data_IF_412856817679
#
_entry.id   IF_412856817679
#
_cell.length_a   1.000
_cell.length_b   1.000
_cell.length_c   1.000
_cell.angle_alpha   90.00
_cell.angle_beta   90.00
_cell.angle_gamma   90.00
#
_symmetry.space_group_name_H-M   'P 1'
#
loop_
_entity.id
_entity.type
_entity.pdbx_description
1 polymer ?
#
# COMPACT_ATOMS: atom_id res chain seq x y z
N UNK A 1 -40.63 1.92 3.58
CA UNK A 1 -40.17 3.01 2.46
C UNK A 1 -40.26 4.25 2.78
N UNK A 2 -39.09 5.06 3.82
CA UNK A 2 -39.44 6.37 3.46
C UNK A 2 -38.16 6.54 3.66
N UNK A 3 -37.25 7.08 2.57
CA UNK A 3 -36.00 8.03 2.24
C UNK A 3 -34.79 7.86 3.35
N UNK A 4 -34.12 7.31 3.51
CA UNK A 4 -33.22 7.30 4.40
C UNK A 4 -31.59 8.40 3.68
N UNK A 5 -32.29 8.99 3.74
CA UNK A 5 -31.30 10.76 2.75
C UNK A 5 -29.93 10.17 4.05
N UNK A 6 -29.13 11.04 3.01
CA UNK A 6 -27.96 11.04 3.89
C UNK A 6 -28.05 12.05 4.47
N UNK A 7 -28.00 12.53 6.06
CA UNK A 7 -28.22 13.53 6.56
C UNK A 7 -26.94 14.41 6.42
N UNK A 8 -26.58 15.00 5.67
CA UNK A 8 -26.08 16.21 6.19
C UNK A 8 -26.86 17.45 7.11
N UNK A 9 -25.72 17.62 8.18
CA UNK A 9 -25.94 18.50 9.04
C UNK A 9 -25.77 20.20 8.84
N UNK A 10 -26.44 20.56 8.73
CA UNK A 10 -26.15 22.09 8.66
C UNK A 10 -25.67 22.87 9.94
N UNK A 11 -24.12 23.26 10.00
CA UNK A 11 -23.60 23.61 11.06
C UNK A 11 -23.75 25.00 10.52
N UNK A 12 -23.04 26.15 11.44
CA UNK A 12 -23.18 27.78 11.02
C UNK A 12 -21.51 27.69 10.11
N UNK A 13 -21.06 27.00 9.74
CA UNK A 13 -20.05 26.79 8.63
C UNK A 13 -20.25 26.54 7.44
N UNK A 14 -21.55 25.44 7.00
CA UNK A 14 -22.15 24.99 5.79
C UNK A 14 -22.61 23.77 6.15
N UNK A 15 -23.28 22.85 5.51
CA UNK A 15 -23.42 21.47 5.26
C UNK A 15 -22.49 20.81 5.64
N UNK A 16 -21.80 20.18 6.70
CA UNK A 16 -21.11 18.90 6.76
C UNK A 16 -21.36 17.60 6.75
N UNK A 17 -20.91 16.77 6.53
CA UNK A 17 -21.15 15.10 6.41
C UNK A 17 -20.94 14.30 7.39
N UNK A 18 -22.26 13.51 7.95
CA UNK A 18 -21.64 13.25 9.57
C UNK A 18 -20.88 12.25 9.55
N UNK A 19 -19.74 12.90 10.07
CA UNK A 19 -18.70 11.51 10.44
C UNK A 19 -18.92 10.56 11.23
N UNK A 20 -19.91 10.37 12.08
CA UNK A 20 -19.87 9.40 12.58
C UNK A 20 -20.60 7.93 12.55
N UNK A 21 -21.00 7.72 10.75
CA UNK A 21 -20.64 6.87 9.91
C UNK A 21 -19.24 5.95 9.50
N UNK A 22 -18.55 7.36 10.06
CA UNK A 22 -16.93 7.10 9.19
C UNK A 22 -16.10 5.76 9.60
N UNK A 23 -15.97 4.56 9.12
CA UNK A 23 -15.69 3.04 9.80
C UNK A 23 -14.27 3.44 9.53
N UNK A 24 -13.59 3.66 8.33
CA UNK A 24 -12.41 3.76 7.69
C UNK A 24 -12.21 5.14 6.57
N UNK A 25 -11.26 5.91 6.64
CA UNK A 25 -10.66 6.49 5.26
C UNK A 25 -9.19 6.08 5.27
N UNK A 26 -9.28 6.18 3.86
CA UNK A 26 -8.41 5.80 3.38
C UNK A 26 -7.14 6.60 2.66
N UNK A 27 -6.02 7.25 2.29
CA UNK A 27 -5.45 8.26 1.81
C UNK A 27 -4.56 7.79 1.47
N UNK A 28 -4.37 7.54 0.19
CA UNK A 28 -2.91 6.68 -0.59
C UNK A 28 -2.13 7.91 -1.07
N UNK A 29 -1.05 8.00 -0.99
CA UNK A 29 0.32 8.37 -1.22
C UNK A 29 1.14 7.94 -2.09
N UNK A 30 2.00 9.01 -2.68
CA UNK A 30 3.00 8.49 -3.55
C UNK A 30 4.39 8.70 -2.78
N UNK A 31 4.81 7.42 -2.95
CA UNK A 31 5.95 6.94 -1.65
C UNK A 31 7.42 7.45 -2.12
N UNK A 32 7.16 8.34 -3.18
CA UNK A 32 8.43 9.09 -3.95
C UNK A 32 8.38 10.60 -3.46
N UNK A 33 7.03 11.18 -3.37
CA UNK A 33 6.85 12.54 -3.06
C UNK A 33 6.06 13.12 -1.75
N UNK A 34 5.82 12.18 -0.60
CA UNK A 34 4.61 11.94 -0.17
C UNK A 34 3.53 12.68 -0.43
N UNK A 35 3.09 12.83 -1.38
CA UNK A 35 1.72 13.55 -1.92
C UNK A 35 0.43 12.79 -1.66
N UNK A 36 -0.52 13.03 -2.76
CA UNK A 36 -1.17 12.49 -2.35
C UNK A 36 -0.87 11.38 -3.87
N UNK A 37 -1.68 10.30 -4.16
CA UNK A 37 -0.96 9.47 -5.15
C UNK A 37 -2.55 9.73 -5.98
N UNK A 38 -1.88 10.13 -7.72
CA UNK A 38 -2.78 11.03 -8.51
C UNK A 38 -4.46 9.85 -8.84
N UNK A 39 -4.99 10.23 -9.13
CA UNK A 39 -6.24 9.80 -9.95
C UNK A 39 -6.16 8.66 -10.71
N UNK A 40 -7.47 7.94 -10.64
CA UNK A 40 -7.39 6.46 -11.17
C UNK A 40 -6.86 5.19 -10.41
N UNK A 41 -6.70 5.10 -9.13
CA UNK A 41 -6.45 4.39 -8.00
C UNK A 41 -8.17 3.47 -8.00
N UNK A 42 -8.17 2.43 -8.40
CA UNK A 42 -9.11 1.72 -7.04
C UNK A 42 -8.72 1.39 -5.83
N UNK A 43 -9.75 1.50 -4.80
CA UNK A 43 -9.55 1.67 -3.29
C UNK A 43 -10.98 0.63 -3.17
N UNK A 44 -10.78 -0.31 -2.67
CA UNK A 44 -11.71 -1.09 -2.39
C UNK A 44 -11.54 -2.31 -0.94
N UNK A 45 -12.83 -2.92 -0.27
CA UNK A 45 -12.93 -3.33 0.66
C UNK A 45 -13.16 -5.01 0.01
N UNK A 46 -12.38 -5.99 0.74
CA UNK A 46 -12.94 -7.25 0.37
C UNK A 46 -13.96 -7.89 1.39
N UNK A 47 -15.10 -8.79 0.71
CA UNK A 47 -16.24 -8.48 0.91
C UNK A 47 -16.32 -10.52 0.39
N UNK A 48 -16.41 -11.35 2.27
CA UNK A 48 -16.70 -12.56 1.80
C UNK A 48 -18.00 -13.36 0.69
N UNK A 49 -17.57 -13.66 -0.19
CA UNK A 49 -18.59 -14.67 -1.27
C UNK A 49 -19.72 -15.38 -0.58
N UNK A 50 -21.12 -14.67 -0.82
CA UNK A 50 -22.16 -14.90 -0.04
C UNK A 50 -22.45 -16.26 -1.29
N UNK A 51 -22.99 -17.35 -0.56
CA UNK A 51 -23.21 -18.56 -1.45
C UNK A 51 -24.88 -17.78 -1.75
N UNK A 52 -24.93 -18.72 -3.13
CA UNK A 52 -26.04 -18.32 -4.49
C UNK A 52 -25.83 -16.70 -4.89
N UNK A 53 -25.62 -15.98 -4.37
CA UNK A 53 -25.19 -14.37 -5.09
C UNK A 53 -23.54 -14.30 -6.29
N UNK A 54 -24.58 -14.03 -7.42
CA UNK A 54 -23.59 -13.78 -8.39
C UNK A 54 -22.75 -12.44 -8.33
N UNK A 55 -21.25 -13.13 -8.01
CA UNK A 55 -20.60 -12.28 -7.91
C UNK A 55 -19.98 -11.04 -9.20
N UNK A 56 -19.83 -9.81 -8.69
CA UNK A 56 -19.33 -8.90 -10.16
C UNK A 56 -18.55 -9.40 -10.90
N UNK A 57 -17.99 -8.79 -12.19
CA UNK A 57 -16.89 -9.25 -12.73
C UNK A 57 -15.72 -8.29 -12.25
N UNK A 58 -14.85 -8.79 -11.66
CA UNK A 58 -13.37 -8.00 -10.86
C UNK A 58 -13.68 -8.51 -9.66
N UNK A 59 -14.75 -9.85 -9.08
CA UNK A 59 -14.27 -10.38 -7.97
C UNK A 59 -15.09 -9.62 -6.88
N UNK A 60 -14.43 -9.99 -5.23
CA UNK A 60 -14.47 -9.71 -4.28
C UNK A 60 -14.66 -8.37 -3.31
N UNK A 61 -14.20 -7.78 -4.44
CA UNK A 61 -14.02 -6.62 -3.99
C UNK A 61 -14.69 -5.66 -4.37
N UNK A 62 -15.57 -4.38 -3.07
CA UNK A 62 -16.72 -3.28 -3.14
C UNK A 62 -15.62 -2.11 -3.11
N UNK A 63 -15.72 -1.53 -4.25
CA UNK A 63 -15.53 -0.18 -3.95
C UNK A 63 -15.92 0.51 -3.09
N UNK A 64 -15.02 1.52 -2.28
CA UNK A 64 -14.90 2.21 -1.45
C UNK A 64 -15.42 3.76 -2.04
N UNK A 65 -16.48 4.61 -1.11
CA UNK A 65 -17.06 6.00 -1.45
C UNK A 65 -15.75 6.69 -1.92
N UNK A 66 -15.57 7.36 -3.40
CA UNK A 66 -14.62 8.18 -3.36
C UNK A 66 -15.03 9.44 -3.06
N UNK A 67 -13.57 10.17 -2.06
CA UNK A 67 -14.18 11.79 -1.18
C UNK A 67 -12.87 12.55 -1.78
N UNK A 68 -13.68 13.51 -2.39
CA UNK A 68 -12.41 14.39 -3.05
C UNK A 68 -11.54 13.64 -4.63
N UNK A 69 -10.68 14.30 -4.69
CA UNK A 69 -9.44 13.91 -5.47
C UNK A 69 -9.08 12.24 -5.52
N UNK A 70 -8.60 11.84 -4.50
CA UNK A 70 -7.65 10.99 -3.63
C UNK A 70 -7.52 10.33 -2.48
N UNK A 71 -9.08 10.56 -1.83
CA UNK A 71 -9.78 9.99 -0.81
C UNK A 71 -10.63 8.71 -0.79
N UNK A 72 -10.91 7.97 -0.08
CA UNK A 72 -11.79 7.01 -0.15
C UNK A 72 -12.44 6.62 0.98
N UNK A 73 -13.63 6.02 1.34
CA UNK A 73 -14.27 6.33 3.01
C UNK A 73 -15.04 4.86 2.88
N UNK A 74 -14.92 4.18 3.93
CA UNK A 74 -15.94 3.45 3.90
C UNK A 74 -16.48 3.58 5.32
N UNK A 75 -17.95 3.57 4.91
CA UNK A 75 -19.12 3.86 6.10
C UNK A 75 -19.86 2.67 7.04
N UNK A 76 -20.02 3.11 7.84
CA UNK A 76 -20.85 1.64 8.72
C UNK A 76 -22.58 1.92 7.93
N UNK A 77 -23.29 1.15 7.38
CA UNK A 77 -24.36 1.18 6.66
C UNK A 77 -25.45 1.08 7.66
N UNK A 78 -27.17 1.08 7.17
CA UNK A 78 -27.94 1.08 7.88
C UNK A 78 -28.05 -0.64 7.88
N UNK A 79 -27.94 -1.13 7.13
CA UNK A 79 -28.31 -2.47 6.53
C UNK A 79 -27.53 -3.58 7.27
N UNK A 80 -26.45 -3.32 7.54
CA UNK A 80 -25.23 -4.29 8.25
C UNK A 80 -24.02 -3.86 8.45
N UNK A 81 -24.06 -4.71 9.84
CA UNK A 81 -22.42 -4.57 10.57
C UNK A 81 -21.21 -5.00 9.71
N UNK A 82 -20.43 -4.38 9.40
CA UNK A 82 -18.78 -4.30 9.44
C UNK A 82 -18.31 -4.79 9.85
N UNK A 83 -17.44 -6.25 10.02
CA UNK A 83 -17.11 -7.01 10.32
C UNK A 83 -15.42 -6.21 10.93
N UNK A 84 -15.00 -6.84 12.17
CA UNK A 84 -14.08 -6.05 12.92
C UNK A 84 -12.84 -5.81 12.52
N UNK A 85 -12.60 -6.49 11.76
CA UNK A 85 -11.54 -6.40 10.37
C UNK A 85 -11.71 -6.11 9.21
N UNK A 86 -11.21 -5.38 8.32
CA UNK A 86 -11.68 -5.11 6.75
C UNK A 86 -10.43 -5.80 6.63
N UNK A 87 -10.33 -6.24 4.73
CA UNK A 87 -8.91 -5.79 3.98
C UNK A 87 -9.51 -5.24 3.01
N UNK A 88 -8.53 -4.37 2.75
CA UNK A 88 -8.87 -3.40 2.27
C UNK A 88 -7.83 -3.20 0.71
N UNK A 89 -8.22 -3.24 -0.40
CA UNK A 89 -6.69 -3.19 -1.89
C UNK A 89 -6.78 -1.84 -2.35
N UNK A 90 -5.43 -1.85 -2.57
CA UNK A 90 -5.69 -0.37 -3.28
C UNK A 90 -4.82 -1.26 -4.65
N UNK A 91 -5.25 -0.78 -5.46
CA UNK A 91 -4.67 -0.69 -7.13
C UNK A 91 -4.74 0.40 -7.56
N UNK A 92 -3.64 0.19 -9.05
CA UNK A 92 -3.45 1.33 -10.07
C UNK A 92 -3.49 0.56 -11.33
N UNK A 93 -4.62 0.29 -12.50
CA UNK A 93 -4.98 -0.36 -13.42
C UNK A 93 -3.88 0.16 -14.54
N UNK A 94 -3.63 1.72 -14.06
CA UNK A 94 -2.48 2.51 -15.34
C UNK A 94 -0.82 1.45 -14.75
N UNK A 95 -1.01 0.90 -13.96
CA UNK A 95 0.36 -0.18 -13.24
C UNK A 95 1.14 1.22 -12.67
N UNK A 96 0.68 2.73 -12.24
CA UNK A 96 2.01 3.21 -11.72
C UNK A 96 2.44 3.46 -10.32
N UNK A 97 1.55 2.55 -9.99
CA UNK A 97 1.98 2.34 -9.02
C UNK A 97 1.62 0.75 -8.39
N UNK A 98 2.41 0.14 -7.53
CA UNK A 98 2.36 -1.32 -6.75
C UNK A 98 0.99 -1.64 -6.20
N UNK A 99 0.38 -2.53 -6.81
CA UNK A 99 -0.55 -2.91 -5.65
C UNK A 99 -0.29 -3.14 -4.17
N UNK A 100 -1.76 -2.55 -3.49
CA UNK A 100 -0.89 -3.09 -1.63
C UNK A 100 -2.40 -3.49 -1.27
N UNK A 101 -2.77 -4.72 -0.17
CA UNK A 101 -3.84 -5.38 0.21
C UNK A 101 -3.16 -5.13 2.04
N UNK A 102 -4.46 -4.64 2.87
CA UNK A 102 -3.81 -4.52 4.25
C UNK A 102 -5.17 -5.31 5.05
N UNK A 103 -5.03 -5.77 6.27
CA UNK A 103 -5.91 -6.20 7.25
C UNK A 103 -6.01 -5.10 7.84
N UNK A 104 -7.21 -4.42 8.07
CA UNK A 104 -7.29 -3.02 8.66
C UNK A 104 -8.56 -3.94 9.63
N UNK A 105 -7.86 -3.30 11.31
CA UNK A 105 -8.97 -3.39 12.69
C UNK A 105 -9.60 -2.38 12.56
N UNK A 106 -11.16 -2.24 12.45
CA UNK A 106 -12.08 -0.88 12.59
C UNK A 106 -12.46 -0.87 13.85
N UNK A 107 -12.63 0.53 14.45
CA UNK A 107 -13.29 1.50 15.28
C UNK A 107 -14.63 0.56 14.91
N UNK A 108 -15.54 -0.38 16.15
CA UNK A 108 -16.64 -0.82 16.10
C UNK A 108 -17.61 0.66 16.04
N UNK A 109 -19.10 0.35 15.54
CA UNK A 109 -19.85 1.02 15.57
C UNK A 109 -20.67 1.44 17.20
N UNK A 110 -20.49 0.42 17.90
CA UNK A 110 -20.50 1.13 19.35
C UNK A 110 -20.03 1.83 19.78
N UNK A 111 -18.18 1.71 19.44
CA UNK A 111 -17.51 2.91 20.27
C UNK A 111 -17.80 3.93 19.72
N UNK A 112 -18.00 4.08 18.54
CA UNK A 112 -18.13 5.26 17.48
C UNK A 112 -19.50 5.75 18.05
N UNK A 113 -20.84 5.38 18.24
CA UNK A 113 -21.99 5.77 18.77
C UNK A 113 -22.02 6.33 20.31
N UNK A 114 -21.27 5.59 20.95
CA UNK A 114 -21.26 5.82 22.52
C UNK A 114 -19.98 7.16 22.76
N UNK A 115 -19.15 6.96 22.23
CA UNK A 115 -18.49 8.63 21.95
C UNK A 115 -19.63 9.42 21.26
N UNK A 116 -20.19 9.44 20.93
CA UNK A 116 -21.03 10.29 20.38
C UNK A 116 -22.45 10.48 21.39
N UNK A 117 -22.58 9.72 22.09
CA UNK A 117 -23.80 9.88 23.39
C UNK A 117 -24.09 10.79 24.19
N UNK A 118 -24.83 11.37 24.58
CA UNK A 118 -25.75 12.40 24.99
C UNK A 118 -26.17 11.40 26.76
N UNK A 119 -25.33 11.45 27.97
CA UNK A 119 -24.09 11.11 28.39
C UNK A 119 -23.13 10.51 27.46
N UNK A 120 -22.02 11.08 26.90
CA UNK A 120 -21.35 10.07 26.53
C UNK A 120 -20.56 8.55 27.23
N UNK A 121 -21.00 7.14 26.79
CA UNK A 121 -20.26 6.00 27.33
C UNK A 121 -19.31 5.84 26.69
N UNK A 122 -18.56 6.36 26.08
CA UNK A 122 -17.57 5.53 25.42
C UNK A 122 -16.33 6.98 25.23
N UNK A 123 -15.14 6.72 25.23
CA UNK A 123 -13.62 7.83 25.09
C UNK A 123 -14.17 8.27 23.28
N UNK A 124 -13.60 9.65 23.00
CA UNK A 124 -14.08 10.56 21.98
C UNK A 124 -12.88 9.61 21.05
N UNK A 125 -13.59 9.15 19.69
CA UNK A 125 -12.66 8.67 18.35
C UNK A 125 -12.46 9.61 17.56
N UNK A 126 -11.12 9.96 17.21
CA UNK A 126 -10.95 10.85 16.29
C UNK A 126 -11.21 10.79 14.85
N UNK A 127 -11.45 11.15 13.80
CA UNK A 127 -11.07 10.90 12.64
C UNK A 127 -10.09 10.27 12.25
N UNK A 128 -9.05 11.02 12.41
CA UNK A 128 -7.62 10.60 12.35
C UNK A 128 -7.02 9.00 12.71
N UNK A 129 -7.98 8.89 13.90
CA UNK A 129 -7.39 7.62 14.02
C UNK A 129 -8.18 6.34 13.49
N UNK A 130 -9.44 6.22 12.78
CA UNK A 130 -9.35 5.70 11.13
C UNK A 130 -9.09 5.97 10.06
N UNK A 131 -8.25 6.24 10.00
CA UNK A 131 -7.60 7.14 8.41
C UNK A 131 -6.53 5.92 8.34
N UNK A 132 -6.18 5.54 7.03
CA UNK A 132 -5.40 4.64 6.66
C UNK A 132 -4.58 5.50 5.97
N UNK A 133 -3.27 5.76 5.69
CA UNK A 133 -2.25 6.32 4.69
C UNK A 133 -1.48 5.37 4.30
N UNK A 134 -1.18 4.64 3.48
CA UNK A 134 -0.54 3.65 2.39
C UNK A 134 0.46 4.83 1.71
N UNK A 135 1.61 4.26 1.69
CA UNK A 135 2.37 4.74 0.78
C UNK A 135 2.48 3.80 -0.05
N UNK A 136 2.41 4.37 -2.02
CA UNK A 136 2.17 3.11 -3.05
C UNK A 136 3.74 3.46 -3.48
N UNK A 137 4.22 2.23 -3.78
CA UNK A 137 5.46 2.34 -4.25
C UNK A 137 5.41 2.48 -5.72
N UNK A 138 6.64 3.31 -6.93
CA UNK A 138 6.38 3.60 -7.87
C UNK A 138 6.74 1.93 -8.97
N UNK A 139 5.29 1.74 -9.70
CA UNK A 139 5.51 1.01 -10.53
C UNK A 139 6.25 0.80 -11.81
N UNK A 140 5.82 -0.23 -12.72
CA UNK A 140 6.17 -0.21 -14.12
C UNK A 140 6.09 0.72 -15.15
N UNK A 141 4.79 1.43 -14.46
CA UNK A 141 4.49 2.90 -15.71
C UNK A 141 4.53 4.31 -14.82
N UNK A 142 5.38 4.18 -13.68
CA UNK A 142 5.52 4.97 -13.05
C UNK A 142 6.44 6.29 -14.05
N UNK A 143 5.82 7.56 -13.93
CA UNK A 143 7.00 8.18 -14.39
C UNK A 143 7.89 8.97 -13.56
N UNK A 144 8.84 8.56 -14.50
CA UNK A 144 10.44 9.15 -13.15
C UNK A 144 10.68 10.47 -13.65
N UNK A 145 10.94 11.24 -13.29
CA UNK A 145 11.68 12.63 -12.87
C UNK A 145 12.89 12.61 -13.40
N UNK A 146 13.11 13.84 -14.51
CA UNK A 146 14.78 13.31 -15.16
C UNK A 146 15.85 13.83 -14.02
N UNK A 147 16.90 13.11 -13.97
CA UNK A 147 17.72 13.08 -13.15
C UNK A 147 17.50 12.45 -11.65
N UNK A 148 16.54 11.49 -11.74
CA UNK A 148 16.54 10.40 -10.76
C UNK A 148 17.24 9.58 -11.21
N UNK A 149 18.30 8.76 -10.01
CA UNK A 149 18.60 7.86 -10.55
C UNK A 149 17.97 6.50 -9.59
N UNK A 150 18.47 5.05 -10.08
CA UNK A 150 17.25 3.98 -10.21
C UNK A 150 17.51 2.99 -10.99
N UNK A 151 17.03 1.79 -10.74
CA UNK A 151 17.02 1.09 -11.63
C UNK A 151 15.78 0.30 -11.77
N UNK A 152 15.35 -0.34 -13.14
CA UNK A 152 14.24 -1.03 -13.80
C UNK A 152 14.92 -2.62 -13.98
N UNK A 153 14.50 -3.66 -13.11
CA UNK A 153 14.68 -5.55 -13.15
C UNK A 153 13.32 -6.03 -13.24
N UNK A 154 13.49 -6.86 -13.52
CA UNK A 154 12.84 -7.65 -13.28
C UNK A 154 13.42 -9.21 -11.91
N UNK A 155 12.49 -10.05 -10.93
CA UNK A 155 12.72 -10.54 -10.15
C UNK A 155 12.62 -11.67 -10.64
N UNK A 156 13.09 -12.83 -10.38
CA UNK A 156 12.98 -14.40 -10.90
C UNK A 156 13.44 -15.01 -10.51
N UNK A 157 12.88 -16.37 -10.26
CA UNK A 157 13.14 -17.79 -9.63
C UNK A 157 13.50 -19.24 -10.58
N UNK A 158 14.19 -19.53 -10.79
CA UNK A 158 14.83 -20.85 -12.27
C UNK A 158 14.41 -19.73 -13.18
N UNK A 159 14.53 -18.84 -14.01
CA UNK A 159 14.08 -18.09 -14.97
C UNK A 159 12.72 -17.41 -15.07
N UNK A 160 12.14 -17.80 -14.14
CA UNK A 160 10.27 -17.63 -14.08
C UNK A 160 10.09 -16.06 -13.16
N UNK A 161 9.26 -15.49 -13.44
CA UNK A 161 8.93 -14.58 -13.11
C UNK A 161 8.19 -13.96 -11.61
N UNK A 162 8.72 -13.44 -10.09
CA UNK A 162 8.04 -14.19 -8.99
C UNK A 162 7.24 -12.88 -9.26
N UNK A 163 6.05 -13.33 -8.57
CA UNK A 163 5.20 -12.49 -8.40
C UNK A 163 5.10 -11.84 -7.05
N UNK A 164 4.70 -10.36 -6.62
CA UNK A 164 5.16 -9.37 -5.66
C UNK A 164 6.19 -9.62 -4.77
N UNK A 165 7.54 -9.29 -5.46
CA UNK A 165 8.75 -9.18 -4.51
C UNK A 165 8.45 -8.48 -3.93
N UNK A 166 9.57 -7.92 -3.43
CA UNK A 166 10.43 -6.85 -2.33
C UNK A 166 12.01 -6.74 -2.66
N UNK A 167 12.74 -5.46 -2.98
CA UNK A 167 13.93 -5.24 -3.47
C UNK A 167 13.96 -4.43 -2.61
N UNK A 168 15.32 -4.49 -1.84
CA UNK A 168 16.50 -3.85 -1.26
C UNK A 168 17.92 -3.64 -1.52
N UNK A 169 17.79 -1.83 -1.96
CA UNK A 169 19.17 -2.21 -2.62
C UNK A 169 20.23 -1.14 -1.42
N UNK A 170 21.55 -2.21 -0.59
CA UNK A 170 22.29 -1.46 0.18
C UNK A 170 23.56 -1.12 -0.30
N UNK A 171 24.10 0.28 -0.26
CA UNK A 171 24.83 0.69 -0.86
C UNK A 171 26.13 2.04 0.39
N UNK A 172 27.24 2.20 -0.10
CA UNK A 172 28.31 3.05 0.60
C UNK A 172 29.26 2.41 1.76
N UNK A 173 30.19 2.84 2.18
CA UNK A 173 31.13 2.11 2.86
C UNK A 173 30.73 1.16 4.12
N UNK A 174 29.37 1.86 4.71
CA UNK A 174 28.58 1.22 5.64
C UNK A 174 27.57 0.00 4.91
N UNK A 175 27.52 0.22 4.03
CA UNK A 175 26.18 -1.13 3.43
C UNK A 175 25.00 -0.56 3.78
N UNK A 176 24.51 0.76 3.61
CA UNK A 176 23.19 1.31 4.17
C UNK A 176 22.39 0.82 3.25
N UNK A 177 20.54 1.06 3.70
CA UNK A 177 19.97 1.25 3.12
C UNK A 177 19.89 2.41 2.09
N UNK A 178 20.29 2.43 0.96
CA UNK A 178 19.25 3.16 -0.20
C UNK A 178 18.76 3.52 -0.61
N UNK A 179 17.89 2.06 -0.97
CA UNK A 179 16.60 2.19 -1.40
C UNK A 179 15.74 0.98 -1.03
N UNK A 180 14.16 0.88 -1.27
CA UNK A 180 13.59 -0.27 -1.28
C UNK A 180 12.08 0.18 -2.53
N UNK A 181 12.21 -1.29 -2.87
CA UNK A 181 10.88 -1.55 -4.21
C UNK A 181 9.91 -2.52 -4.16
N UNK A 182 8.67 -2.19 -4.25
CA UNK A 182 7.77 -3.11 -4.92
C UNK A 182 7.98 -3.79 -5.79
N UNK A 183 7.76 -5.24 -6.35
CA UNK A 183 7.07 -5.79 -7.30
C UNK A 183 5.67 -5.98 -7.50
N UNK A 184 5.63 -6.03 -9.26
CA UNK A 184 4.42 -6.43 -9.04
C UNK A 184 3.96 -8.01 -9.57
N UNK A 185 2.79 -8.71 -10.23
CA UNK A 185 1.99 -9.64 -10.45
C UNK A 185 3.46 -10.54 -11.40
N UNK A 186 4.48 -10.01 -12.35
CA UNK A 186 5.30 -9.55 -13.47
C UNK A 186 6.76 -9.68 -12.58
N UNK A 187 7.16 -9.89 -11.27
CA UNK A 187 8.10 -9.24 -10.83
C UNK A 187 8.42 -8.10 -11.34
N UNK A 188 8.09 -7.16 -12.33
CA UNK A 188 9.07 -6.12 -12.68
C UNK A 188 8.70 -5.06 -11.30
N UNK A 189 9.99 -4.27 -11.38
CA UNK A 189 10.49 -3.41 -10.34
C UNK A 189 10.93 -2.44 -10.74
N UNK A 190 11.23 -1.18 -10.36
CA UNK A 190 11.60 -0.50 -10.22
C UNK A 190 12.06 0.74 -9.04
N UNK A 191 12.89 0.39 -8.64
CA UNK A 191 13.42 0.95 -7.61
C UNK A 191 14.34 2.19 -7.66
N UNK A 192 14.21 2.98 -6.97
CA UNK A 192 14.47 4.34 -7.00
C UNK A 192 15.31 4.68 -5.44
N UNK A 193 16.59 5.08 -6.19
CA UNK A 193 17.63 5.35 -4.52
C UNK A 193 17.70 6.64 -3.94
N UNK A 194 17.24 6.84 -2.57
CA UNK A 194 16.60 7.79 -1.89
C UNK A 194 18.07 8.42 -1.51
N UNK A 195 18.41 9.88 -1.71
CA UNK A 195 18.90 10.50 -1.00
C UNK A 195 20.48 10.35 -0.49
N UNK A 196 21.73 9.99 -1.77
CA UNK A 196 22.84 9.81 -1.29
C UNK A 196 23.09 11.00 -1.06
N UNK A 197 22.49 12.00 -0.78
CA UNK A 197 22.70 13.47 -0.34
C UNK A 197 23.90 13.66 0.80
N UNK A 198 25.51 13.56 -0.06
CA UNK A 198 26.16 13.85 1.40
C UNK A 198 27.22 12.30 0.87
N UNK A 199 26.94 11.43 -0.05
CA UNK A 199 28.00 10.44 -0.67
C UNK A 199 28.19 10.35 -1.50
N UNK A 200 27.46 11.22 -2.68
CA UNK A 200 27.74 10.85 -4.15
C UNK A 200 29.32 11.49 -4.48
N UNK A 201 29.92 10.81 -5.10
CA UNK A 201 31.33 11.03 -5.53
C UNK A 201 30.95 12.59 -6.49
N UNK A 202 31.69 13.48 -6.31
CA UNK A 202 31.59 14.78 -7.02
C UNK A 202 31.71 14.85 -8.26
N UNK A 203 32.09 14.48 -9.10
CA UNK A 203 32.43 13.92 -10.25
C UNK A 203 31.60 13.46 -11.27
N UNK A 204 31.20 13.78 -12.62
CA UNK A 204 30.13 13.42 -13.47
C UNK A 204 31.10 12.25 -14.82
N UNK A 205 30.58 11.38 -15.12
CA UNK A 205 29.26 10.18 -14.34
C UNK A 205 29.93 9.55 -13.48
N UNK A 206 29.32 9.96 -12.19
CA UNK A 206 29.87 8.82 -10.92
C UNK A 206 28.96 7.65 -11.09
N UNK A 207 29.19 6.08 -11.26
CA UNK A 207 28.98 5.04 -11.12
C UNK A 207 29.18 4.67 -9.74
N UNK A 208 28.21 4.31 -9.09
CA UNK A 208 28.34 2.90 -7.56
C UNK A 208 27.91 1.90 -8.06
N UNK A 209 28.16 1.22 -7.00
CA UNK A 209 28.03 -0.12 -7.03
C UNK A 209 27.03 -0.52 -5.57
N UNK A 210 25.46 -1.04 -5.89
CA UNK A 210 25.03 -1.53 -5.09
C UNK A 210 24.35 -2.89 -4.96
N UNK A 211 24.26 -3.23 -3.67
CA UNK A 211 23.83 -4.65 -3.21
C UNK A 211 22.35 -4.74 -3.67
N UNK A 212 21.92 -5.02 -3.96
CA UNK A 212 20.55 -5.56 -4.13
C UNK A 212 19.66 -7.24 -3.65
N UNK A 213 18.91 -7.28 -2.67
CA UNK A 213 18.24 -8.40 -1.65
C UNK A 213 17.28 -8.38 -2.36
N UNK A 214 16.55 -8.95 -2.87
CA UNK A 214 15.28 -9.84 -3.24
C UNK A 214 14.79 -10.24 -1.85
N UNK A 215 13.58 -9.71 -1.61
CA UNK A 215 12.39 -10.95 -0.40
C UNK A 215 11.56 -11.15 -1.74
N UNK A 216 10.86 -12.68 -1.47
CA UNK A 216 9.80 -13.24 -1.60
C UNK A 216 9.05 -13.77 -0.79
N UNK A 217 7.88 -14.22 -0.98
CA UNK A 217 6.83 -15.07 -0.14
C UNK A 217 7.52 -16.37 -1.27
N UNK A 218 7.13 -17.75 -0.01
CA UNK A 218 7.80 -18.88 -1.07
C UNK A 218 6.55 -19.22 -1.41
N UNK A 219 6.79 -19.90 -2.84
CA UNK A 219 5.88 -19.81 -3.97
C UNK A 219 5.01 -21.38 -3.52
N UNK A 220 5.86 -21.94 -2.60
CA UNK A 220 4.93 -23.14 -1.87
C UNK A 220 4.10 -22.91 -1.00
N UNK A 221 3.81 -21.99 -0.77
CA UNK A 221 2.99 -21.31 0.65
C UNK A 221 2.29 -20.69 0.45
N UNK A 222 2.41 -20.38 -1.15
CA UNK A 222 2.10 -18.94 -1.57
C UNK A 222 0.42 -19.73 -2.51
N UNK A 223 -0.92 -18.84 -2.38
CA UNK A 223 -1.87 -19.51 -2.79
C UNK A 223 -1.61 -19.39 -4.22
N UNK A 224 -2.31 -20.39 -5.10
CA UNK A 224 -1.87 -20.17 -6.50
C UNK A 224 -3.04 -18.72 -6.83
N UNK A 225 -2.35 -18.30 -8.25
CA UNK A 225 -2.93 -17.32 -8.49
C UNK A 225 -4.47 -17.21 -8.99
N UNK A 226 -5.30 -16.63 -9.09
CA UNK A 226 -6.43 -16.68 -9.19
C UNK A 226 -6.61 -15.62 -10.48
N UNK A 227 -7.00 -16.56 -11.77
CA UNK A 227 -7.02 -15.87 -13.09
C UNK A 227 -8.46 -15.05 -13.04
N UNK A 228 -9.28 -15.12 -12.39
CA UNK A 228 -10.42 -14.09 -12.09
C UNK A 228 -9.77 -12.85 -11.28
N UNK A 229 -8.80 -13.06 -10.08
CA UNK A 229 -8.76 -11.91 -9.29
C UNK A 229 -6.84 -12.22 -9.45
N UNK A 230 -6.41 -11.34 -9.97
CA UNK A 230 -4.95 -11.45 -10.30
C UNK A 230 -3.90 -10.94 -9.03
N UNK A 231 -4.70 -9.89 -8.53
CA UNK A 231 -4.03 -9.55 -6.94
C UNK A 231 -4.86 -10.80 -5.67
N UNK A 232 -5.13 -11.72 -5.91
CA UNK A 232 -6.02 -12.35 -4.84
C UNK A 232 -4.62 -13.05 -4.01
N UNK A 233 -3.63 -13.43 -4.54
CA UNK A 233 -2.33 -13.69 -3.86
C UNK A 233 -1.56 -12.85 -3.41
N UNK A 234 -1.53 -11.39 -3.53
CA UNK A 234 -1.11 -10.63 -2.52
C UNK A 234 -1.06 -10.32 -1.25
N UNK A 235 -0.11 -10.57 -0.78
CA UNK A 235 -0.42 -10.62 0.79
C UNK A 235 -0.53 -8.88 1.44
N UNK A 236 -1.99 -9.55 2.06
CA UNK A 236 -2.32 -8.57 3.28
C UNK A 236 -1.26 -8.60 4.50
N UNK A 237 -0.86 -7.13 4.49
CA UNK A 237 0.02 -6.72 5.47
C UNK A 237 -1.32 -6.00 6.62
N UNK A 238 -1.06 -6.74 7.85
CA UNK A 238 -2.07 -6.56 8.88
C UNK A 238 -1.29 -4.99 9.94
N UNK A 239 -2.57 -4.28 9.41
CA UNK A 239 -2.08 -2.85 9.89
C UNK A 239 -2.54 -2.65 11.64
N UNK A 240 -2.05 -2.09 12.58
CA UNK A 240 -2.24 -2.36 13.81
C UNK A 240 -2.87 -1.36 14.08
N UNK A 241 -4.46 -1.35 14.98
CA UNK A 241 -5.32 -0.22 15.14
C UNK A 241 -4.63 0.79 15.70
N UNK A 242 -5.63 1.89 15.43
CA UNK A 242 -4.30 3.15 15.61
C UNK A 242 -5.38 3.71 16.80
N UNK A 243 -4.80 4.72 17.44
CA UNK A 243 -5.17 4.83 18.84
C UNK A 243 -5.97 5.95 18.73
N UNK A 244 -6.62 6.99 19.65
CA UNK A 244 -7.39 7.81 19.54
C UNK A 244 -7.34 8.43 20.70
N UNK A 245 -6.48 9.62 20.83
CA UNK A 245 -6.06 10.47 19.28
C UNK A 245 -4.78 9.27 18.56
N UNK A 246 -4.39 9.85 17.21
CA UNK A 246 -3.23 8.41 17.08
C UNK A 246 -2.25 9.30 17.40
N UNK A 247 -1.05 8.62 17.27
CA UNK A 247 0.09 8.82 17.33
C UNK A 247 1.05 9.48 15.68
N UNK A 248 2.00 9.77 16.13
CA UNK A 248 2.83 9.75 14.65
C UNK A 248 2.96 8.21 14.17
N UNK A 249 3.58 7.29 14.94
CA UNK A 249 3.52 6.21 14.07
C UNK A 249 2.38 5.18 13.39
N UNK A 250 1.46 5.61 14.06
CA UNK A 250 -0.12 5.31 13.83
C UNK A 250 -0.24 5.47 12.44
N UNK A 251 0.10 6.31 12.17
CA UNK A 251 0.12 7.29 10.34
C UNK A 251 0.92 6.98 9.32
N UNK A 252 1.93 6.79 10.67
CA UNK A 252 3.25 6.55 9.63
C UNK A 252 4.19 5.98 10.36
N UNK A 253 4.62 4.84 9.42
CA UNK A 253 5.66 4.13 9.85
C UNK A 253 6.07 2.73 8.79
N UNK A 254 6.90 2.17 8.98
CA UNK A 254 7.87 1.21 8.00
C UNK A 254 6.82 0.31 7.39
N UNK A 255 5.54 -0.02 7.96
CA UNK A 255 4.70 -1.22 6.85
C UNK A 255 4.09 -0.08 6.30
N UNK A 256 3.32 0.89 6.70
CA UNK A 256 2.43 2.34 5.68
C UNK A 256 3.08 2.25 4.51
N UNK A 257 4.60 2.61 5.10
CA UNK A 257 6.04 3.08 3.74
C UNK A 257 6.62 1.98 3.44
N UNK A 258 6.09 0.62 3.15
CA UNK A 258 6.56 -0.90 2.47
C UNK A 258 7.64 -0.84 2.88
N UNK A 259 8.22 -0.24 3.78
CA UNK A 259 10.07 -0.93 4.26
C UNK A 259 9.71 -2.20 4.96
N UNK A 260 8.41 -2.03 6.17
CA UNK A 260 8.57 -3.25 6.72
C UNK A 260 8.55 -4.81 5.92
N UNK A 261 8.85 -6.08 6.45
CA UNK A 261 9.17 -7.01 5.64
C UNK A 261 7.62 -7.89 6.25
N UNK A 262 6.98 -7.86 5.04
CA UNK A 262 5.51 -8.68 5.27
C UNK A 262 5.40 -10.15 5.76
N UNK A 263 4.38 -11.07 5.98
CA UNK A 263 4.87 -12.25 7.10
C UNK A 263 4.86 -13.47 5.85
N UNK A 264 5.58 -14.33 6.26
CA UNK A 264 5.92 -15.63 4.88
C UNK A 264 7.13 -14.99 3.66
N UNK A 265 7.36 -13.45 3.83
CA UNK A 265 8.19 -12.95 3.08
C UNK A 265 10.25 -13.83 3.63
N UNK A 266 10.97 -14.03 3.06
CA UNK A 266 11.80 -14.65 3.07
C UNK A 266 13.15 -13.87 2.24
N UNK A 267 14.54 -13.36 2.80
CA UNK A 267 15.18 -12.81 1.81
C UNK A 267 16.10 -13.98 1.08
N UNK A 268 16.46 -13.31 0.46
CA UNK A 268 17.18 -13.93 -0.73
C UNK A 268 18.67 -14.22 -0.02
N UNK A 269 19.49 -15.52 -0.58
CA UNK A 269 20.59 -16.18 -0.22
C UNK A 269 21.88 -14.74 -0.31
N UNK A 270 21.67 -14.16 -1.67
CA UNK A 270 22.66 -13.91 -1.72
C UNK A 270 22.24 -12.36 -2.83
N UNK A 271 22.59 -11.53 -2.24
CA UNK A 271 22.60 -10.06 -2.93
C UNK A 271 23.59 -10.48 -4.57
N UNK A 272 23.00 -9.46 -4.85
CA UNK A 272 23.24 -9.17 -6.62
C UNK A 272 23.66 -7.94 -6.70
N UNK A 273 25.03 -7.62 -7.11
CA UNK A 273 25.58 -6.34 -7.09
C UNK A 273 25.37 -5.55 -8.60
N UNK A 274 24.58 -4.25 -8.84
CA UNK A 274 24.11 -3.63 -9.94
C UNK A 274 24.84 -2.35 -9.75
N UNK A 275 25.29 -1.75 -11.25
CA UNK A 275 26.04 -0.69 -11.18
C UNK A 275 25.13 0.33 -11.49
N UNK A 276 24.79 1.37 -10.83
CA UNK A 276 23.92 2.68 -10.91
C UNK A 276 25.11 3.60 -11.34
N UNK A 277 24.03 4.83 -12.40
CA UNK A 277 24.60 5.77 -12.65
C UNK A 277 23.86 6.65 -12.15
N UNK A 278 24.56 7.66 -11.78
CA UNK A 278 23.55 9.03 -10.95
C UNK A 278 23.31 10.04 -12.20
N UNK A 279 21.69 10.15 -11.60
CA UNK A 279 20.80 10.70 -12.15
C UNK A 279 19.81 10.29 -13.93
N UNK A 280 20.36 8.49 -13.99
CA UNK A 280 19.62 7.37 -14.60
C UNK A 280 19.18 6.57 -14.19
N UNK A 281 17.85 6.48 -14.69
CA UNK A 281 17.40 5.04 -14.14
C UNK A 281 17.74 3.92 -15.23
N UNK A 282 18.58 2.93 -15.23
CA UNK A 282 19.33 2.01 -15.44
C UNK A 282 18.27 0.77 -15.81
N UNK A 283 18.32 -0.15 -17.01
CA UNK A 283 17.54 -1.26 -16.85
C UNK A 283 18.53 -2.25 -16.69
N UNK A 284 18.57 -3.32 -16.03
CA UNK A 284 19.34 -4.34 -15.32
C UNK A 284 18.86 -5.72 -16.05
N UNK A 285 19.62 -6.34 -16.01
CA UNK A 285 19.31 -7.89 -15.97
C UNK A 285 18.36 -8.44 -14.89
N UNK A 286 17.75 -10.01 -15.03
CA UNK A 286 16.58 -10.56 -13.96
C UNK A 286 17.44 -10.53 -13.21
N UNK A 287 16.85 -10.18 -11.88
CA UNK A 287 17.83 -10.46 -10.21
C UNK A 287 17.05 -11.76 -9.87
N UNK A 288 17.93 -12.82 -9.77
CA UNK A 288 17.75 -14.10 -9.20
C UNK A 288 17.24 -13.97 -8.06
N UNK A 289 16.27 -14.99 -7.39
CA UNK A 289 15.79 -14.84 -5.45
C UNK A 289 16.13 -16.59 -5.61
N UNK A 290 17.08 -16.73 -4.71
CA UNK A 290 17.81 -18.01 -4.61
C UNK A 290 16.72 -17.88 -2.95
N UNK A 291 16.31 -19.01 -2.21
CA UNK A 291 16.42 -19.37 -1.11
C UNK A 291 17.17 -20.60 -0.70
N UNK A 292 17.90 -20.78 0.40
CA UNK A 292 18.08 -22.21 1.16
C UNK A 292 17.52 -23.39 1.15
#
# INVERSE_FOLDING_TARGET
>A
MTDGQDHRITVAAGPVDVLHRLALAVRPLDGRTGRAAGPGLRVGREAAAVPGRRMPPGGVVLPLESHGATGHVLRYGSSGSLPATVAVRVDDPARRWIPRRFSVPLWTLAELAGADADPPTARPVRAEARLLRPWLLPGPAYSVPQGTTGVRLRVTRAGRPLRWPRVEAFGGPAGALVGWAHGDEHGQVLLLVHGMAGVLPSSVPSTYTVALRSLARDPATAPPPDPRDPLADLVAEAVTRSQSPPGGADLDNPLLRGSARPPGYRAGTVDTLATLTVGQVVHAADLPHTTA
#
